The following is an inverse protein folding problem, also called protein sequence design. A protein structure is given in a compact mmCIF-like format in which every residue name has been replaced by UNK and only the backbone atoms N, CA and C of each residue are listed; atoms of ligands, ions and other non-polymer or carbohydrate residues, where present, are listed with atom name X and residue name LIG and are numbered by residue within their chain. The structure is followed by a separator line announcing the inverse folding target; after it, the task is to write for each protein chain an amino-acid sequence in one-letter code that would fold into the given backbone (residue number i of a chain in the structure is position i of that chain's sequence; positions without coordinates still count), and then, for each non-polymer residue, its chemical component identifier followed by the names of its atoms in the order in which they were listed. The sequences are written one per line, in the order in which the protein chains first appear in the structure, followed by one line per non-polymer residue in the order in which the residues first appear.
data_IF_137902332307
#
_entry.id   IF_137902332307
#
_cell.length_a   1.000
_cell.length_b   1.000
_cell.length_c   1.000
_cell.angle_alpha   90.00
_cell.angle_beta   90.00
_cell.angle_gamma   90.00
#
_symmetry.space_group_name_H-M   'P 1'
#
loop_
_entity.id
_entity.type
_entity.pdbx_description
1 polymer ?
#
# COMPACT_ATOMS: atom_id res chain seq x y z
N UNK A 1 46.01 5.55 32.88
CA UNK A 1 45.14 6.72 31.95
C UNK A 1 44.75 5.68 30.19
N UNK A 2 45.56 5.10 29.90
CA UNK A 2 45.12 3.79 28.68
C UNK A 2 43.58 3.16 29.19
N UNK A 3 43.58 2.30 30.36
CA UNK A 3 42.68 1.52 31.10
C UNK A 3 41.30 2.23 30.73
N UNK A 4 41.45 4.01 31.35
CA UNK A 4 39.22 4.57 31.02
C UNK A 4 39.31 4.76 29.86
N UNK A 5 40.46 5.18 28.83
CA UNK A 5 40.50 5.51 27.70
C UNK A 5 39.84 4.01 27.10
N UNK A 6 40.07 2.99 26.99
CA UNK A 6 39.77 1.73 26.59
C UNK A 6 38.38 1.13 27.00
N UNK A 7 38.09 1.73 28.31
CA UNK A 7 36.79 1.64 28.76
C UNK A 7 35.98 2.07 28.01
N UNK A 8 36.18 3.76 27.83
CA UNK A 8 35.06 4.53 27.56
C UNK A 8 34.96 4.42 26.02
N UNK A 9 35.89 4.06 25.06
CA UNK A 9 35.61 3.14 23.50
C UNK A 9 35.08 2.44 23.50
N UNK A 10 35.21 1.34 24.44
CA UNK A 10 33.98 0.18 24.61
C UNK A 10 32.85 0.59 25.05
N UNK A 11 32.49 1.17 25.79
CA UNK A 11 30.86 1.85 26.43
C UNK A 11 30.23 2.92 24.73
N UNK A 12 31.65 3.35 23.87
CA UNK A 12 30.84 3.84 22.74
C UNK A 12 30.33 2.95 21.51
N UNK A 13 31.59 2.24 21.57
CA UNK A 13 30.91 1.11 20.47
C UNK A 13 29.95 0.33 21.20
N UNK A 14 29.61 0.26 21.96
CA UNK A 14 28.29 -0.70 22.84
C UNK A 14 27.22 0.27 22.07
N UNK A 15 27.30 1.29 22.70
CA UNK A 15 26.27 2.59 22.77
C UNK A 15 25.70 2.19 20.75
N UNK A 16 26.98 2.75 20.01
CA UNK A 16 26.61 2.93 18.74
C UNK A 16 26.25 1.19 17.71
N UNK A 17 26.25 0.32 18.78
CA UNK A 17 26.14 -1.20 18.14
C UNK A 17 24.37 -1.13 18.51
N UNK A 18 24.41 -0.99 19.83
CA UNK A 18 23.03 -1.09 20.18
C UNK A 18 21.70 0.17 19.30
N UNK A 19 22.40 0.99 19.29
CA UNK A 19 21.82 2.12 18.23
C UNK A 19 21.56 1.76 16.89
N UNK A 20 22.29 1.13 16.33
CA UNK A 20 22.17 0.56 14.74
C UNK A 20 21.20 -0.49 14.78
N UNK A 21 21.38 -1.32 15.91
CA UNK A 21 20.29 -2.31 16.24
C UNK A 21 18.83 -2.19 16.39
N UNK A 22 18.96 -1.02 17.25
CA UNK A 22 17.31 -0.55 17.64
C UNK A 22 16.80 0.35 16.32
N UNK A 23 17.39 1.07 15.36
CA UNK A 23 17.14 1.28 14.17
C UNK A 23 16.65 0.77 12.67
N UNK A 24 17.41 -0.61 12.62
CA UNK A 24 17.20 -1.73 12.22
C UNK A 24 15.68 -2.65 12.37
N UNK A 25 15.84 -2.60 13.92
CA UNK A 25 14.64 -3.37 14.02
C UNK A 25 13.01 -2.49 14.59
N UNK A 26 13.81 -1.19 14.42
CA UNK A 26 12.46 0.29 14.07
C UNK A 26 11.99 -0.29 12.83
N UNK A 27 12.73 0.18 11.88
CA UNK A 27 12.77 -0.07 10.30
C UNK A 27 11.58 -1.19 9.94
N UNK A 28 12.13 -2.83 10.53
CA UNK A 28 11.23 -3.90 9.80
C UNK A 28 10.13 -3.40 10.74
N UNK A 29 9.86 -3.49 12.10
CA UNK A 29 9.10 -2.76 12.82
C UNK A 29 7.72 -2.12 11.76
N UNK A 30 8.22 -0.83 11.65
CA UNK A 30 7.20 0.12 10.72
C UNK A 30 6.92 -0.44 8.92
N UNK A 31 7.76 -1.08 8.73
CA UNK A 31 7.77 -1.88 6.92
C UNK A 31 6.82 -3.20 7.13
N UNK A 32 6.88 -3.90 8.63
CA UNK A 32 5.39 -4.56 8.87
C UNK A 32 4.33 -4.26 8.99
N UNK A 33 4.45 -3.08 9.73
CA UNK A 33 2.83 -2.24 10.19
C UNK A 33 2.24 -1.30 8.97
N UNK A 34 3.57 -1.09 7.86
CA UNK A 34 2.91 -0.57 6.60
C UNK A 34 2.52 -1.88 5.50
N UNK A 35 3.16 -2.83 5.68
CA UNK A 35 2.25 -3.90 4.86
C UNK A 35 0.73 -4.57 5.59
N UNK A 36 0.86 -4.20 6.98
CA UNK A 36 -0.64 -4.98 7.60
C UNK A 36 -1.39 -4.00 6.98
N UNK A 37 -1.22 -3.01 7.01
CA UNK A 37 -2.29 -1.35 7.11
C UNK A 37 -2.48 -1.74 4.84
N UNK A 38 -1.58 -2.06 4.15
CA UNK A 38 -1.93 -2.49 3.01
C UNK A 38 -2.99 -4.05 2.61
N UNK A 39 -2.68 -4.73 3.41
CA UNK A 39 -3.70 -5.80 3.48
C UNK A 39 -4.89 -5.57 3.95
N UNK A 40 -5.30 -4.91 5.07
CA UNK A 40 -6.29 -4.89 5.63
C UNK A 40 -7.16 -3.52 4.64
N UNK A 41 -6.63 -2.70 3.99
CA UNK A 41 -7.02 -1.41 2.64
C UNK A 41 -7.44 -2.72 1.55
N UNK A 42 -7.02 -3.85 1.13
CA UNK A 42 -7.33 -4.82 0.11
C UNK A 42 -8.47 -5.57 0.00
N UNK A 43 -8.52 -6.43 1.68
CA UNK A 43 -9.38 -7.10 2.52
C UNK A 43 -10.86 -6.37 2.48
N UNK A 44 -10.82 -5.44 3.00
CA UNK A 44 -11.86 -4.35 3.26
C UNK A 44 -12.70 -4.07 2.05
N UNK A 45 -11.74 -3.94 0.68
CA UNK A 45 -12.22 -3.72 -0.38
C UNK A 45 -12.17 -4.56 -1.67
N UNK A 46 -12.06 -5.66 -1.10
CA UNK A 46 -12.11 -6.43 -2.10
C UNK A 46 -13.19 -6.98 -3.46
N UNK A 47 -13.70 -6.34 -4.75
CA UNK A 47 -13.87 -6.76 -5.30
C UNK A 47 -13.88 -7.99 -6.27
N UNK A 48 -15.75 -9.09 -5.82
CA UNK A 48 -15.68 -10.38 -6.40
C UNK A 48 -15.33 -10.54 -7.51
N UNK A 49 -14.59 -10.80 -8.47
CA UNK A 49 -14.28 -11.34 -9.40
C UNK A 49 -14.75 -12.65 -9.68
N UNK A 50 -15.60 -13.27 -11.15
CA UNK A 50 -15.28 -14.21 -11.85
C UNK A 50 -16.13 -13.97 -12.91
N UNK A 51 -16.14 -15.20 -13.99
CA UNK A 51 -16.38 -15.56 -14.91
C UNK A 51 -15.57 -15.64 -16.32
N UNK A 52 -16.06 -15.90 -17.45
CA UNK A 52 -15.33 -16.36 -18.22
C UNK A 52 -13.92 -15.83 -19.67
N UNK A 53 -14.30 -14.17 -18.81
CA UNK A 53 -13.85 -13.08 -19.83
C UNK A 53 -11.72 -12.62 -19.51
N UNK A 54 -11.42 -12.85 -19.98
CA UNK A 54 -9.56 -13.10 -19.74
C UNK A 54 -9.25 -10.96 -19.95
N UNK A 55 -9.03 -11.24 -18.85
CA UNK A 55 -8.21 -9.43 -18.66
C UNK A 55 -6.92 -9.66 -18.66
N UNK A 56 -5.88 -8.92 -19.48
CA UNK A 56 -4.73 -8.75 -18.97
C UNK A 56 -3.71 -7.55 -18.80
N UNK A 57 -3.15 -7.81 -17.82
CA UNK A 57 -1.95 -6.43 -17.38
C UNK A 57 -0.72 -6.91 -17.44
N UNK A 58 0.41 -6.23 -17.69
CA UNK A 58 1.60 -6.41 -17.01
C UNK A 58 2.36 -6.28 -15.81
N UNK A 59 2.79 -7.18 -15.28
CA UNK A 59 3.39 -7.15 -13.95
C UNK A 59 4.88 -7.63 -14.84
N UNK A 60 5.66 -7.33 -13.74
CA UNK A 60 7.17 -7.35 -14.06
C UNK A 60 7.59 -8.30 -15.68
N UNK A 61 7.70 -7.28 -16.45
CA UNK A 61 7.55 -7.26 -18.08
C UNK A 61 6.99 -8.49 -19.13
N UNK A 62 5.66 -9.04 -17.94
CA UNK A 62 4.88 -10.29 -18.01
C UNK A 62 3.80 -9.81 -18.18
N UNK A 63 2.96 -10.37 -19.17
CA UNK A 63 1.64 -10.40 -19.35
C UNK A 63 1.24 -11.16 -18.57
N UNK A 64 0.33 -11.03 -17.25
CA UNK A 64 -0.60 -11.83 -16.89
C UNK A 64 -2.14 -11.73 -17.24
N UNK A 65 -2.62 -12.55 -16.58
CA UNK A 65 -4.21 -12.67 -16.64
C UNK A 65 -5.41 -13.14 -15.63
N UNK A 66 -6.79 -12.31 -15.73
CA UNK A 66 -7.17 -12.68 -14.64
C UNK A 66 -8.77 -12.82 -15.45
N UNK A 67 -9.18 -14.11 -14.85
CA UNK A 67 -10.92 -14.20 -15.28
C UNK A 67 -11.75 -13.19 -14.82
N UNK A 68 -12.16 -12.41 -15.46
CA UNK A 68 -13.42 -11.85 -14.98
C UNK A 68 -14.87 -11.70 -15.77
N UNK A 69 -15.98 -11.42 -15.45
CA UNK A 69 -17.10 -10.99 -15.86
C UNK A 69 -16.72 -10.06 -16.99
N UNK A 70 -18.00 -9.22 -17.57
CA UNK A 70 -18.06 -8.34 -18.95
C UNK A 70 -18.03 -6.98 -17.80
N UNK A 71 -18.77 -7.16 -16.84
CA UNK A 71 -19.25 -5.81 -15.96
C UNK A 71 -17.93 -5.16 -15.38
N UNK A 72 -16.84 -6.24 -14.91
CA UNK A 72 -15.48 -6.32 -14.06
C UNK A 72 -14.02 -5.58 -15.46
N UNK A 73 -14.41 -6.27 -16.49
CA UNK A 73 -13.79 -6.18 -17.94
C UNK A 73 -13.63 -4.58 -18.12
N UNK A 74 -15.06 -4.05 -18.37
CA UNK A 74 -15.77 -2.82 -18.43
C UNK A 74 -15.00 -2.36 -17.80
N UNK A 75 -15.19 -1.97 -16.47
CA UNK A 75 -14.47 -1.28 -15.19
C UNK A 75 -13.03 -0.99 -15.68
N UNK A 76 -12.52 -2.16 -15.13
CA UNK A 76 -10.75 -2.19 -15.37
C UNK A 76 -10.20 -1.51 -16.45
N UNK A 77 -11.07 -1.31 -17.91
CA UNK A 77 -10.56 -1.05 -19.01
C UNK A 77 -11.07 0.52 -18.74
N UNK A 78 -11.81 1.16 -18.15
CA UNK A 78 -12.72 1.95 -17.69
C UNK A 78 -11.72 3.07 -16.71
N UNK A 79 -10.62 1.89 -16.10
CA UNK A 79 -9.45 2.72 -14.77
C UNK A 79 -10.70 3.13 -13.68
N UNK A 80 -11.83 2.34 -13.63
CA UNK A 80 -12.58 2.58 -12.38
C UNK A 80 -12.19 1.52 -11.08
N UNK A 81 -11.62 0.28 -12.03
CA UNK A 81 -11.15 -1.05 -10.98
C UNK A 81 -9.53 -0.83 -11.23
N UNK A 82 -9.08 -1.43 -10.49
CA UNK A 82 -7.90 -1.72 -10.46
C UNK A 82 -7.34 -3.10 -10.31
N UNK A 83 -5.55 -3.75 -10.80
CA UNK A 83 -5.98 -5.33 -10.30
C UNK A 83 -4.66 -4.69 -9.38
N UNK A 84 -4.62 -5.07 -7.93
CA UNK A 84 -3.28 -5.98 -7.02
C UNK A 84 -2.67 -6.76 -6.76
N UNK A 85 -1.48 -6.65 -6.11
CA UNK A 85 -1.10 -7.85 -6.00
C UNK A 85 -1.29 -8.25 -4.29
N UNK A 86 -2.20 -9.38 -3.60
CA UNK A 86 -2.02 -9.40 -2.37
C UNK A 86 -1.03 -10.29 -2.17
N UNK A 87 0.15 -9.68 -1.45
CA UNK A 87 1.35 -9.99 -1.15
C UNK A 87 1.63 -11.24 -0.35
N UNK A 88 0.02 -10.96 0.59
CA UNK A 88 -0.09 -12.50 1.82
C UNK A 88 -0.48 -13.86 0.86
N UNK A 89 -0.90 -13.85 -0.36
CA UNK A 89 -1.74 -14.81 -0.99
C UNK A 89 -0.68 -15.51 -2.47
N UNK A 90 0.14 -14.44 -2.53
CA UNK A 90 0.52 -14.28 -3.95
C UNK A 90 -0.72 -14.00 -5.08
N UNK A 91 -1.66 -13.56 -4.68
CA UNK A 91 -2.78 -13.75 -6.08
C UNK A 91 -2.97 -12.53 -6.27
N UNK A 92 -3.69 -12.12 -7.64
CA UNK A 92 -3.92 -10.88 -8.45
C UNK A 92 -5.48 -10.70 -7.57
N UNK A 93 -6.11 -9.60 -7.08
CA UNK A 93 -7.13 -8.77 -6.82
C UNK A 93 -7.37 -8.14 -7.34
N UNK A 94 -8.83 -7.46 -7.19
CA UNK A 94 -9.74 -6.22 -7.62
C UNK A 94 -9.82 -5.50 -6.83
N UNK A 95 -9.53 -4.10 -6.55
CA UNK A 95 -9.84 -3.08 -5.58
C UNK A 95 -10.74 -2.64 -6.68
N UNK A 96 -11.38 -1.32 -6.00
CA UNK A 96 -11.74 0.28 -6.56
C UNK A 96 -10.06 1.27 -6.67
N UNK A 97 -10.61 2.18 -7.91
CA UNK A 97 -9.31 3.06 -8.15
C UNK A 97 -8.69 3.73 -7.11
N UNK A 98 -9.61 4.08 -6.29
CA UNK A 98 -9.38 5.17 -4.89
C UNK A 98 -8.61 4.14 -4.04
N UNK A 99 -8.72 3.37 -3.98
CA UNK A 99 -8.05 2.19 -3.23
C UNK A 99 -6.60 1.81 -3.44
N UNK A 100 -6.97 1.67 -4.75
CA UNK A 100 -5.37 1.62 -5.23
C UNK A 100 -4.46 2.53 -5.31
N UNK A 101 -5.00 3.92 -5.75
CA UNK A 101 -4.11 5.07 -5.06
C UNK A 101 -4.14 5.23 -3.59
N UNK A 102 -4.83 4.79 -2.67
CA UNK A 102 -4.37 4.70 -1.36
C UNK A 102 -3.35 3.67 -0.89
N UNK A 103 -3.17 3.02 -1.69
CA UNK A 103 -2.09 1.55 -1.54
C UNK A 103 -0.91 2.05 -2.55
N UNK A 104 -1.03 2.77 -3.29
CA UNK A 104 0.19 3.40 -3.87
C UNK A 104 0.72 4.50 -3.06
N UNK A 105 -0.11 5.55 -2.17
CA UNK A 105 0.59 6.16 -1.40
C UNK A 105 1.38 5.89 -0.29
N UNK A 106 0.46 4.57 0.11
CA UNK A 106 1.35 4.24 1.02
C UNK A 106 3.22 3.27 0.91
N UNK A 107 2.81 3.01 -0.70
CA UNK A 107 4.25 1.28 -0.86
C UNK A 107 3.78 1.98 -2.41
N UNK A 108 5.11 3.07 -3.32
CA UNK A 108 5.64 2.73 -4.24
C UNK A 108 6.05 1.56 -4.90
N UNK A 109 5.90 0.40 -3.65
CA UNK A 109 6.69 -0.65 -4.22
C UNK A 109 5.59 -1.67 -4.50
N UNK A 110 4.44 -1.52 -4.21
CA UNK A 110 3.27 -2.35 -4.39
C UNK A 110 2.79 -2.31 -5.28
N UNK A 111 2.72 -3.56 -6.19
CA UNK A 111 1.82 -3.58 -7.53
C UNK A 111 0.68 -3.06 -7.55
N UNK A 112 0.50 -2.10 -8.53
CA UNK A 112 -0.77 -1.89 -8.95
C UNK A 112 -0.92 -1.30 -10.05
N UNK A 113 -1.91 -1.64 -11.08
CA UNK A 113 -2.27 -2.00 -12.48
C UNK A 113 -3.48 -1.21 -12.86
N UNK A 114 -4.01 0.20 -13.45
CA UNK A 114 -4.73 0.73 -13.74
C UNK A 114 -4.46 0.79 -15.37
N UNK A 115 -5.78 0.35 -16.23
CA UNK A 115 -5.34 0.36 -17.43
C UNK A 115 -5.44 2.12 -17.97
N UNK A 116 -6.23 2.82 -17.10
CA UNK A 116 -6.35 4.38 -17.47
C UNK A 116 -5.99 5.04 -16.28
N UNK A 117 -4.43 5.31 -15.70
CA UNK A 117 -4.43 6.12 -14.67
C UNK A 117 -5.08 7.68 -14.86
N UNK A 118 -6.47 8.06 -14.18
CA UNK A 118 -7.24 8.83 -14.41
C UNK A 118 -6.37 9.39 -13.05
N UNK A 119 -5.09 10.38 -13.17
CA UNK A 119 -4.82 11.08 -12.53
C UNK A 119 -5.89 12.00 -11.65
N UNK A 120 -6.33 11.08 -10.35
CA UNK A 120 -7.18 11.63 -9.76
C UNK A 120 -6.72 13.31 -9.43
N UNK A 121 -7.89 14.13 -10.19
CA UNK A 121 -7.39 15.82 -9.74
C UNK A 121 -8.00 15.88 -8.19
N UNK A 122 -6.55 17.14 -8.24
CA UNK A 122 -6.06 17.43 -6.61
C UNK A 122 -8.02 17.91 -5.99
N UNK A 123 -8.90 18.18 -6.69
CA UNK A 123 -9.77 17.89 -5.95
C UNK A 123 -10.40 17.10 -5.79
N UNK A 124 -10.60 15.75 -6.49
CA UNK A 124 -10.84 14.52 -6.27
C UNK A 124 -10.50 13.62 -5.32
N UNK A 125 -8.92 13.66 -4.87
CA UNK A 125 -8.20 13.62 -3.38
C UNK A 125 -8.61 13.99 -2.19
N UNK A 126 -8.76 16.13 -2.74
CA UNK A 126 -9.29 16.54 -1.63
C UNK A 126 -10.43 16.38 -0.60
N UNK A 127 -12.00 15.77 -1.83
CA UNK A 127 -13.42 15.64 -1.61
C UNK A 127 -12.81 14.25 -0.66
N UNK A 128 -12.01 12.97 -1.31
CA UNK A 128 -11.59 11.91 -0.22
C UNK A 128 -11.14 11.95 1.19
N UNK A 129 -10.06 13.17 1.12
CA UNK A 129 -9.58 13.09 2.08
C UNK A 129 -10.49 13.65 3.66
N UNK A 130 -11.45 14.89 3.08
CA UNK A 130 -12.20 15.93 3.72
C UNK A 130 -13.64 14.16 3.95
N UNK A 131 -13.95 13.92 3.77
CA UNK A 131 -14.78 12.96 3.50
C UNK A 131 -14.79 11.71 5.21
N UNK A 132 -13.69 11.27 5.64
CA UNK A 132 -13.06 10.68 6.54
C UNK A 132 -13.23 11.40 8.04
N UNK A 133 -13.13 12.91 7.95
CA UNK A 133 -13.70 13.93 9.15
C UNK A 133 -14.82 14.34 8.03
N UNK A 134 -15.89 14.07 9.09
CA UNK A 134 -17.30 14.45 9.63
C UNK A 134 -16.97 14.99 11.21
N UNK A 135 -16.55 16.50 10.87
CA UNK A 135 -16.22 17.05 11.75
C UNK A 135 -18.04 17.13 12.63
N UNK A 136 -18.05 16.77 13.43
CA UNK A 136 -19.50 17.04 14.33
C UNK A 136 -20.12 18.32 14.75
N UNK A 137 -20.70 18.41 14.14
CA UNK A 137 -21.46 20.20 14.07
C UNK A 137 -21.87 19.98 15.10
N UNK A 138 -21.67 20.26 16.49
CA UNK A 138 -22.09 20.46 17.78
C UNK A 138 -20.89 21.07 18.61
N UNK A 139 -20.22 21.90 18.20
CA UNK A 139 -19.58 23.43 19.68
C UNK A 139 -20.70 23.88 19.78
N UNK A 140 -22.01 23.61 20.44
CA UNK A 140 -22.97 24.95 21.17
C UNK A 140 -22.06 25.39 22.45
N UNK A 141 -21.83 26.38 22.22
CA UNK A 141 -20.99 27.36 23.05
C UNK A 141 -19.51 27.22 23.86
#
# INVERSE_FOLDING_TARGET
QEAELARKKLRLEQIERDRKLNEERNRDGEWRAKMAQIRQLIEANLVKVGGELKFNFKHDSKVKQLWVDARTREQLSAGTLAVVESKADGKYVVVPVDVAHKIQERSAEHFVAIANPKQLTKLELEEQAYADFAIPDDLDW
#
